data_IF_104399029825
#
_entry.id   IF_104399029825
#
_cell.length_a   1.000
_cell.length_b   1.000
_cell.length_c   1.000
_cell.angle_alpha   90.00
_cell.angle_beta   90.00
_cell.angle_gamma   90.00
#
_symmetry.space_group_name_H-M   'P 1'
#
loop_
_entity.id
_entity.type
_entity.pdbx_description
1 polymer ?
#
# COMPACT_ATOMS: atom_id res chain seq x y z
N UNK A 1 -14.09 1.90 2.85
CA UNK A 1 -13.58 0.35 2.79
C UNK A 1 -12.81 0.35 3.65
N UNK A 2 -12.05 -0.75 4.82
CA UNK A 2 -10.39 -1.07 5.20
C UNK A 2 -10.67 -2.85 5.12
N UNK A 3 -9.01 -2.67 5.08
CA UNK A 3 -8.60 -4.12 5.00
C UNK A 3 -7.21 -3.91 5.57
N UNK A 4 -7.24 -5.03 6.47
CA UNK A 4 -6.17 -5.47 7.83
C UNK A 4 -5.87 -6.92 7.34
N UNK A 5 -4.76 -7.18 6.61
CA UNK A 5 -3.56 -8.46 6.74
C UNK A 5 -2.30 -8.25 7.64
N UNK A 6 -2.32 -9.87 8.32
CA UNK A 6 -0.78 -9.96 9.00
C UNK A 6 -0.03 -11.52 8.12
N UNK A 7 1.35 -10.97 7.92
CA UNK A 7 2.07 -11.79 7.71
C UNK A 7 3.19 -12.26 8.32
N UNK A 8 3.32 -13.59 9.42
CA UNK A 8 4.55 -14.33 9.90
C UNK A 8 5.40 -15.14 9.23
N UNK A 9 6.44 -14.49 9.31
CA UNK A 9 7.76 -15.91 8.64
C UNK A 9 8.38 -15.81 9.79
N UNK A 10 9.22 -16.86 10.21
CA UNK A 10 10.32 -17.20 11.11
C UNK A 10 11.72 -17.16 10.22
N UNK A 11 11.73 -17.41 8.65
CA UNK A 11 12.69 -16.89 8.11
C UNK A 11 12.00 -16.45 6.78
N UNK A 12 12.88 -15.08 6.06
CA UNK A 12 12.47 -14.62 5.07
C UNK A 12 13.36 -14.50 4.24
N UNK A 13 13.43 -14.90 2.75
CA UNK A 13 14.42 -14.52 1.87
C UNK A 13 13.91 -13.90 0.74
N UNK A 14 14.54 -12.97 0.26
CA UNK A 14 14.01 -12.41 -1.54
C UNK A 14 14.82 -12.74 -2.29
N UNK A 15 14.17 -13.65 -3.25
CA UNK A 15 15.36 -14.01 -4.51
C UNK A 15 15.55 -13.07 -5.54
N UNK A 16 15.10 -11.81 -5.74
CA UNK A 16 15.09 -10.13 -6.05
C UNK A 16 14.40 -9.50 -4.97
N UNK A 17 14.77 -8.06 -5.45
CA UNK A 17 14.14 -6.85 -4.84
C UNK A 17 13.09 -6.51 -5.14
N UNK A 18 11.81 -6.85 -3.99
CA UNK A 18 10.54 -6.65 -4.51
C UNK A 18 10.17 -5.06 -4.79
N UNK A 19 9.60 -4.89 -5.41
CA UNK A 19 8.96 -3.34 -6.32
C UNK A 19 7.17 -3.52 -5.64
N UNK A 20 7.06 -2.78 -4.87
CA UNK A 20 5.59 -3.06 -4.44
C UNK A 20 5.08 -1.12 -4.50
N UNK A 21 3.51 -1.81 -4.95
CA UNK A 21 3.10 -0.19 -5.50
C UNK A 21 1.79 -0.69 -4.77
N UNK A 22 0.83 0.08 -4.50
CA UNK A 22 -0.65 0.21 -4.29
C UNK A 22 -1.41 1.66 -4.60
N UNK A 23 -2.54 1.03 -5.50
CA UNK A 23 -3.15 1.67 -6.80
C UNK A 23 -4.61 1.76 -5.92
N UNK A 24 -5.26 2.57 -5.83
CA UNK A 24 -6.85 2.92 -5.66
C UNK A 24 -7.64 3.48 -6.87
N UNK A 25 -7.50 2.30 -8.12
CA UNK A 25 -8.52 2.73 -8.86
C UNK A 25 -10.37 2.64 -8.60
N UNK A 26 -10.49 3.96 -9.27
CA UNK A 26 -12.01 4.54 -9.43
C UNK A 26 -12.26 5.86 -9.36
N UNK A 27 -13.08 5.95 -10.21
CA UNK A 27 -13.92 8.06 -10.22
C UNK A 27 -13.82 8.58 -8.71
N UNK A 28 -13.96 9.67 -8.34
CA UNK A 28 -14.18 10.49 -7.51
C UNK A 28 -13.12 10.80 -6.49
N UNK A 29 -13.36 11.97 -5.81
CA UNK A 29 -12.33 12.11 -4.93
C UNK A 29 -12.55 11.02 -3.72
N UNK A 30 -10.88 11.15 -3.62
CA UNK A 30 -10.66 10.16 -2.14
C UNK A 30 -9.53 10.24 -1.48
N UNK A 31 -10.14 9.93 0.28
CA UNK A 31 -8.85 10.00 0.97
C UNK A 31 -8.67 8.42 0.89
N UNK A 32 -7.44 8.05 1.09
CA UNK A 32 -6.82 6.63 1.03
C UNK A 32 -5.30 6.40 2.34
N UNK A 33 -5.73 5.48 2.56
CA UNK A 33 -4.24 5.47 3.92
C UNK A 33 -3.69 3.86 3.25
N UNK A 34 -2.46 3.64 3.09
CA UNK A 34 -1.75 2.80 2.72
C UNK A 34 -0.12 2.55 4.16
N UNK A 35 -0.77 1.65 5.27
CA UNK A 35 0.54 1.50 6.01
C UNK A 35 0.81 0.13 6.47
N UNK A 36 2.34 0.32 6.52
CA UNK A 36 2.34 -1.13 7.06
C UNK A 36 3.81 -0.73 8.61
N UNK A 37 3.30 -1.52 9.75
CA UNK A 37 4.43 -2.26 11.23
C UNK A 37 4.74 -2.87 10.62
N UNK A 38 6.17 -2.71 10.76
CA UNK A 38 7.20 -4.18 10.60
C UNK A 38 7.70 -4.35 11.53
N UNK A 39 8.24 -5.95 12.12
CA UNK A 39 9.30 -6.44 12.97
C UNK A 39 10.19 -6.57 11.89
N UNK A 40 11.39 -7.37 12.40
CA UNK A 40 12.31 -8.18 11.72
C UNK A 40 12.86 -7.56 10.25
N UNK A 41 12.29 -6.41 9.55
CA UNK A 41 12.61 -6.02 8.57
C UNK A 41 12.78 -4.17 8.68
N UNK A 42 13.79 -4.08 7.86
CA UNK A 42 13.87 -2.72 7.55
C UNK A 42 12.83 -2.18 6.64
N UNK A 43 13.03 -0.97 6.58
CA UNK A 43 12.25 -0.18 5.32
C UNK A 43 12.89 -0.27 3.91
N UNK A 44 13.86 -0.86 3.98
CA UNK A 44 14.11 -1.22 2.70
C UNK A 44 14.73 -2.57 2.35
N UNK A 45 14.07 -3.53 2.01
CA UNK A 45 14.64 -5.11 1.98
C UNK A 45 15.40 -4.87 0.61
N UNK A 46 16.39 -6.45 0.73
CA UNK A 46 17.41 -6.28 -0.09
C UNK A 46 17.25 -7.74 -0.68
N UNK A 47 17.37 -8.56 -2.02
CA UNK A 47 18.06 -8.90 -2.66
C UNK A 47 18.88 -10.30 -1.69
N UNK A 48 18.58 -11.34 -1.36
CA UNK A 48 19.59 -12.28 -0.90
C UNK A 48 19.76 -12.06 0.30
N UNK A 49 19.18 -11.34 0.99
CA UNK A 49 19.50 -11.66 2.70
C UNK A 49 18.19 -12.09 3.29
N UNK A 50 18.95 -13.22 4.22
CA UNK A 50 18.13 -13.51 5.15
C UNK A 50 17.68 -12.58 6.31
N UNK A 51 16.26 -12.26 6.93
CA UNK A 51 15.56 -11.76 7.28
C UNK A 51 14.71 -13.09 8.38
N UNK A 52 14.79 -12.73 9.63
CA UNK A 52 14.30 -13.43 11.00
C UNK A 52 12.95 -13.04 11.73
N UNK A 53 12.09 -13.92 12.42
CA UNK A 53 11.30 -13.52 13.25
C UNK A 53 10.49 -12.17 12.44
N UNK A 54 10.07 -12.60 11.35
CA UNK A 54 9.08 -11.25 10.42
C UNK A 54 8.16 -11.32 10.59
N UNK A 55 7.49 -10.18 11.05
CA UNK A 55 6.04 -9.67 11.11
C UNK A 55 5.78 -8.61 10.30
N UNK A 56 4.76 -8.28 9.47
CA UNK A 56 4.03 -7.44 9.08
C UNK A 56 2.88 -7.57 8.91
N UNK A 57 2.30 -6.21 9.54
CA UNK A 57 0.89 -5.65 9.67
C UNK A 57 0.51 -4.75 9.02
N UNK A 58 -0.26 -5.00 8.06
CA UNK A 58 -0.83 -4.08 7.07
C UNK A 58 -1.92 -3.71 7.03
N UNK A 59 -2.20 -1.99 6.97
CA UNK A 59 -3.42 -1.49 7.03
C UNK A 59 -3.54 -0.67 6.03
N UNK A 60 -4.84 -1.04 4.84
CA UNK A 60 -5.67 -0.27 3.48
C UNK A 60 -6.90 0.44 4.10
N UNK A 61 -7.11 1.40 4.06
CA UNK A 61 -8.32 2.28 3.78
C UNK A 61 -8.64 2.82 3.04
N UNK A 62 -9.79 3.16 2.33
CA UNK A 62 -9.79 4.13 1.18
C UNK A 62 -11.64 4.53 1.36
N UNK A 63 -11.59 6.01 1.39
CA UNK A 63 -13.02 6.41 1.33
C UNK A 63 -13.36 7.51 0.67
N UNK A 64 -14.59 7.64 -0.17
CA UNK A 64 -14.76 8.81 -1.40
C UNK A 64 -15.35 9.84 -0.45
N UNK A 65 -14.65 11.13 -0.93
CA UNK A 65 -14.51 12.34 -0.24
C UNK A 65 -15.52 13.22 -0.83
N UNK A 66 -15.91 12.20 -2.59
CA UNK A 66 -16.36 13.98 -3.04
C UNK A 66 -17.85 13.31 -3.16
N UNK A 67 -18.82 13.92 -3.78
CA UNK A 67 -20.02 13.61 -4.67
C UNK A 67 -19.83 13.18 -5.58
N UNK A 68 -20.31 12.12 -6.35
CA UNK A 68 -20.51 11.34 -7.69
C UNK A 68 -20.65 12.72 -8.69
N UNK A 69 -19.42 12.87 -8.91
CA UNK A 69 -19.35 13.50 -10.09
C UNK A 69 -20.21 13.49 -11.68
N UNK A 70 -21.12 13.97 -11.80
CA UNK A 70 -22.14 13.67 -12.66
C UNK A 70 -21.54 13.70 -14.49
N UNK A 71 -21.11 12.52 -14.99
CA UNK A 71 -20.42 12.66 -16.37
C UNK A 71 -19.39 13.70 -17.22
N UNK A 72 -18.76 14.14 -16.40
CA UNK A 72 -17.90 14.96 -17.75
C UNK A 72 -16.63 14.57 -18.17
N UNK A 73 -16.64 14.55 -19.43
CA UNK A 73 -15.97 14.35 -20.14
C UNK A 73 -14.26 14.15 -19.84
N UNK A 74 -13.69 13.12 -19.93
CA UNK A 74 -12.16 13.10 -19.73
C UNK A 74 -11.30 13.94 -19.93
N UNK A 75 -10.72 14.83 -19.18
CA UNK A 75 -9.71 16.01 -19.28
C UNK A 75 -9.01 16.42 -18.06
N UNK A 76 -8.40 15.44 -17.60
CA UNK A 76 -7.75 15.26 -16.02
C UNK A 76 -6.68 14.37 -15.72
N UNK A 77 -5.85 14.55 -15.24
CA UNK A 77 -4.34 14.04 -14.71
C UNK A 77 -5.05 13.62 -13.17
N UNK A 78 -4.86 11.96 -12.93
CA UNK A 78 -4.94 11.44 -11.71
C UNK A 78 -3.85 12.03 -10.71
N UNK A 79 -4.51 13.21 -9.82
CA UNK A 79 -3.33 13.36 -9.09
C UNK A 79 -2.94 11.92 -7.66
N UNK A 80 -2.51 11.55 -7.92
CA UNK A 80 -1.36 10.63 -7.11
C UNK A 80 -1.20 10.90 -5.44
N UNK A 81 -2.14 11.50 -4.84
CA UNK A 81 -1.87 12.46 -3.67
C UNK A 81 -1.68 11.04 -2.41
N UNK A 82 -1.01 10.21 -2.77
CA UNK A 82 -0.44 8.60 -1.91
C UNK A 82 0.32 9.70 -0.67
N UNK A 83 -0.08 9.63 0.76
CA UNK A 83 0.47 10.20 1.98
C UNK A 83 1.40 8.85 2.45
N UNK A 84 2.39 8.81 2.07
CA UNK A 84 3.43 7.64 2.64
C UNK A 84 3.89 8.06 3.94
N UNK A 85 3.72 7.79 4.63
CA UNK A 85 4.37 8.07 6.36
C UNK A 85 4.52 6.90 7.22
#
# INVERSE_FOLDING_TARGET
MSFRATVRAERLRFAEEPRTAVRFPGTGKRESVSRSERVGLPDTVAAGRDYRRVTVAYHLATELTGQPEEDRPAGGTPSDDVHTE
#
